data_IF_978396934646
#
_entry.id   IF_978396934646
#
_cell.length_a   1.000
_cell.length_b   1.000
_cell.length_c   1.000
_cell.angle_alpha   90.00
_cell.angle_beta   90.00
_cell.angle_gamma   90.00
#
_symmetry.space_group_name_H-M   'P 1'
#
loop_
_entity.id
_entity.type
_entity.pdbx_description
1 polymer ?
#
# COMPACT_ATOMS: atom_id res chain seq x y z
N UNK A 1 20.42 -30.51 6.61
CA UNK A 1 19.61 -29.95 5.18
C UNK A 1 18.88 -29.10 5.81
N UNK A 2 19.30 -27.58 5.54
CA UNK A 2 18.76 -26.01 5.72
C UNK A 2 16.76 -26.15 5.91
N UNK A 3 16.72 -25.27 6.52
CA UNK A 3 15.26 -25.07 6.75
C UNK A 3 14.92 -23.84 5.65
N UNK A 4 15.80 -23.34 4.97
CA UNK A 4 16.00 -22.64 4.18
C UNK A 4 15.93 -23.10 2.88
N UNK A 5 16.34 -24.41 2.55
CA UNK A 5 15.87 -24.97 1.13
C UNK A 5 14.81 -25.52 1.08
N UNK A 6 14.08 -25.56 2.17
CA UNK A 6 12.13 -25.97 2.40
C UNK A 6 11.58 -24.51 2.25
N UNK A 7 12.02 -23.36 2.32
CA UNK A 7 11.49 -22.12 2.18
C UNK A 7 12.10 -21.51 0.65
N UNK A 8 13.14 -21.77 0.15
CA UNK A 8 13.92 -21.29 -0.55
C UNK A 8 13.99 -21.95 -2.39
N UNK A 9 13.19 -23.29 -2.32
CA UNK A 9 13.14 -23.19 -3.64
C UNK A 9 11.91 -22.92 -4.10
N UNK A 10 11.35 -21.59 -3.28
CA UNK A 10 10.03 -21.03 -3.90
C UNK A 10 10.47 -19.68 -4.07
N UNK A 11 11.46 -18.99 -4.25
CA UNK A 11 12.40 -17.44 -4.39
C UNK A 11 13.05 -17.65 -5.35
N UNK A 12 13.22 -17.49 -6.96
CA UNK A 12 14.85 -17.51 -7.55
C UNK A 12 14.37 -16.16 -8.75
N UNK A 13 14.47 -15.42 -8.71
CA UNK A 13 15.16 -14.51 -9.54
C UNK A 13 13.98 -13.45 -10.90
N UNK A 14 13.85 -12.20 -10.36
CA UNK A 14 14.06 -11.39 -11.87
C UNK A 14 14.47 -10.04 -11.19
N UNK A 15 15.35 -9.52 -11.68
CA UNK A 15 15.87 -8.52 -11.58
C UNK A 15 15.38 -7.56 -12.92
N UNK A 16 14.20 -6.00 -13.02
CA UNK A 16 14.38 -5.51 -14.00
C UNK A 16 14.50 -4.33 -14.31
N UNK A 17 15.31 -3.98 -15.27
CA UNK A 17 15.66 -2.93 -15.44
C UNK A 17 14.28 -1.74 -16.87
N UNK A 18 14.63 -0.58 -16.61
CA UNK A 18 13.87 0.69 -17.49
C UNK A 18 13.44 0.29 -18.80
N UNK A 19 13.07 1.23 -19.52
CA UNK A 19 12.63 2.78 -19.33
C UNK A 19 11.66 2.98 -20.53
N UNK A 20 10.56 4.02 -20.46
CA UNK A 20 10.87 5.48 -20.55
C UNK A 20 10.27 5.43 -22.29
N UNK A 21 8.72 6.06 -22.61
CA UNK A 21 8.16 7.08 -23.18
C UNK A 21 6.56 7.34 -22.61
N UNK A 22 6.64 8.94 -23.32
CA UNK A 22 4.70 9.64 -22.75
C UNK A 22 4.56 9.58 -24.27
N UNK A 23 2.91 9.85 -24.61
CA UNK A 23 2.50 11.40 -24.45
C UNK A 23 1.00 11.10 -24.66
N UNK A 24 0.66 12.34 -24.49
CA UNK A 24 -0.83 12.76 -23.71
C UNK A 24 -1.64 13.31 -24.42
N UNK A 25 -3.16 13.10 -24.05
CA UNK A 25 -4.51 13.93 -24.63
C UNK A 25 -5.13 13.79 -23.60
N UNK A 26 -6.01 14.93 -23.50
CA UNK A 26 -6.66 15.89 -22.78
C UNK A 26 -8.06 15.81 -23.05
N UNK A 27 -9.23 15.37 -21.99
CA UNK A 27 -10.65 15.96 -22.39
C UNK A 27 -10.92 16.25 -20.96
N UNK A 28 -11.95 17.16 -20.95
CA UNK A 28 -12.62 17.69 -19.78
C UNK A 28 -13.76 16.74 -19.14
N UNK A 29 -13.84 16.89 -18.14
CA UNK A 29 -15.67 15.93 -17.59
C UNK A 29 -15.97 16.82 -16.33
N UNK A 30 -17.33 17.14 -16.49
CA UNK A 30 -18.28 17.85 -15.51
C UNK A 30 -18.84 16.96 -14.46
N UNK A 31 -18.86 18.10 -13.18
CA UNK A 31 -18.81 17.68 -11.88
C UNK A 31 -19.85 16.49 -11.22
N UNK A 32 -19.70 16.05 -10.35
CA UNK A 32 -20.66 15.15 -9.86
C UNK A 32 -21.08 15.72 -8.25
N UNK A 33 -22.11 16.36 -7.64
CA UNK A 33 -22.89 16.46 -6.39
C UNK A 33 -23.28 15.77 -5.78
N UNK A 34 -22.77 15.45 -4.31
CA UNK A 34 -23.11 14.60 -3.34
C UNK A 34 -24.48 14.53 -2.56
N UNK A 35 -25.52 13.91 -3.04
CA UNK A 35 -26.37 13.96 -2.14
C UNK A 35 -26.29 12.62 -0.97
N UNK A 36 -26.98 12.93 -0.35
CA UNK A 36 -26.70 12.37 1.29
C UNK A 36 -28.38 11.96 1.58
N UNK A 37 -28.47 10.61 2.08
CA UNK A 37 -29.32 9.68 2.70
C UNK A 37 -28.73 8.57 3.23
N UNK A 38 -29.03 8.13 4.45
CA UNK A 38 -30.65 8.35 5.19
C UNK A 38 -30.42 7.30 6.48
N UNK A 39 -30.89 6.87 7.44
CA UNK A 39 -30.44 6.05 8.15
C UNK A 39 -31.94 5.33 8.95
N UNK A 40 -31.92 4.00 8.82
CA UNK A 40 -32.66 3.49 9.04
C UNK A 40 -31.71 2.09 10.51
N UNK A 41 -32.57 2.18 11.03
CA UNK A 41 -32.48 1.19 12.14
C UNK A 41 -32.69 -0.72 11.93
N UNK A 42 -32.07 -0.94 12.98
CA UNK A 42 -31.97 -2.54 12.95
C UNK A 42 -32.86 -3.52 13.36
N UNK A 43 -33.30 -4.31 12.25
CA UNK A 43 -34.06 -5.45 13.24
C UNK A 43 -33.20 -6.47 12.94
N UNK A 44 -33.50 -7.07 13.93
CA UNK A 44 -32.31 -8.51 14.19
C UNK A 44 -32.59 -9.80 12.83
N UNK A 45 -31.98 -9.28 11.98
CA UNK A 45 -31.52 -10.61 11.20
C UNK A 45 -29.98 -11.34 11.38
N UNK A 46 -29.61 -12.15 10.96
CA UNK A 46 -28.70 -13.09 11.03
C UNK A 46 -27.81 -12.13 9.91
N UNK A 47 -26.83 -11.37 9.98
CA UNK A 47 -25.97 -11.26 9.08
C UNK A 47 -25.89 -12.25 7.80
N UNK A 48 -26.59 -11.34 6.61
CA UNK A 48 -26.26 -12.62 5.67
C UNK A 48 -24.97 -13.24 5.45
N UNK A 49 -24.86 -14.13 5.14
CA UNK A 49 -23.53 -15.21 4.93
C UNK A 49 -22.93 -13.99 3.67
N UNK A 50 -21.70 -13.86 4.04
CA UNK A 50 -20.76 -13.14 2.84
C UNK A 50 -20.38 -14.10 1.92
N UNK A 51 -20.92 -13.42 0.00
CA UNK A 51 -20.53 -14.86 -0.87
C UNK A 51 -19.18 -15.46 -0.44
N UNK A 52 -18.46 -14.35 0.20
CA UNK A 52 -16.88 -15.46 0.32
C UNK A 52 -17.12 -16.69 1.25
N UNK A 53 -18.07 -16.69 2.26
CA UNK A 53 -18.63 -17.38 3.08
C UNK A 53 -19.35 -18.93 2.56
N UNK A 54 -20.08 -18.35 1.53
CA UNK A 54 -20.56 -19.28 0.59
C UNK A 54 -19.31 -20.27 -0.62
N UNK A 55 -18.54 -19.31 -1.19
CA UNK A 55 -17.58 -19.39 -2.21
C UNK A 55 -16.19 -20.25 -1.53
N UNK A 56 -16.22 -20.02 -0.68
CA UNK A 56 -14.83 -20.24 0.61
C UNK A 56 -15.49 -20.57 1.69
N UNK A 57 -16.06 -21.86 2.09
CA UNK A 57 -16.39 -21.87 3.41
C UNK A 57 -15.96 -22.24 4.38
N UNK A 58 -14.44 -23.11 3.56
CA UNK A 58 -13.27 -23.45 4.00
C UNK A 58 -12.36 -22.42 4.49
N UNK A 59 -12.65 -20.92 4.48
CA UNK A 59 -11.75 -20.10 4.93
C UNK A 59 -12.17 -19.28 6.20
N UNK A 60 -13.57 -19.60 6.45
CA UNK A 60 -14.69 -19.08 7.58
C UNK A 60 -14.75 -20.12 8.49
N UNK A 61 -14.61 -19.88 9.70
CA UNK A 61 -15.40 -20.35 11.01
C UNK A 61 -16.23 -19.56 11.71
N UNK A 62 -17.62 -20.19 12.42
CA UNK A 62 -18.64 -19.55 12.99
C UNK A 62 -18.11 -18.26 13.63
N UNK A 63 -17.04 -18.99 14.42
CA UNK A 63 -16.00 -17.41 15.02
C UNK A 63 -14.33 -17.65 14.56
N UNK A 64 -14.21 -16.50 14.16
CA UNK A 64 -12.97 -16.41 13.69
C UNK A 64 -11.57 -16.72 14.54
N UNK A 65 -10.76 -17.49 14.19
CA UNK A 65 -10.10 -18.45 14.69
C UNK A 65 -8.98 -17.30 14.12
N UNK A 66 -8.65 -16.71 14.73
CA UNK A 66 -6.99 -15.70 14.59
C UNK A 66 -6.05 -16.44 15.93
N UNK A 67 -4.84 -16.74 15.94
CA UNK A 67 -3.75 -16.92 16.24
C UNK A 67 -4.10 -15.75 17.62
N UNK A 68 -3.30 -15.43 18.85
CA UNK A 68 -3.73 -14.47 19.51
C UNK A 68 -2.94 -13.04 19.55
N UNK A 69 -2.86 -12.44 18.30
CA UNK A 69 -2.70 -11.77 17.72
C UNK A 69 -2.59 -10.47 18.40
N UNK A 70 -3.59 -10.05 18.57
CA UNK A 70 -4.61 -8.80 19.63
C UNK A 70 -4.11 -8.91 20.86
N UNK A 71 -4.04 -10.23 21.39
CA UNK A 71 -4.25 -10.26 22.71
C UNK A 71 -2.37 -10.35 23.33
N UNK A 72 -1.58 -10.09 22.51
CA UNK A 72 -0.26 -10.17 22.60
C UNK A 72 0.17 -8.44 23.01
N UNK A 73 0.35 -8.13 24.30
CA UNK A 73 0.66 -7.07 24.67
C UNK A 73 2.03 -6.21 23.62
N UNK A 74 1.78 -4.76 23.40
CA UNK A 74 2.65 -3.93 22.83
C UNK A 74 3.61 -3.96 23.46
N UNK A 75 4.99 -4.26 22.53
CA UNK A 75 6.50 -4.56 23.36
C UNK A 75 6.30 -3.22 23.87
N UNK A 76 6.66 -3.01 25.42
CA UNK A 76 6.49 -2.34 26.22
C UNK A 76 8.02 -1.65 26.03
N UNK A 77 7.94 0.22 25.33
CA UNK A 77 9.26 0.12 25.51
C UNK A 77 9.66 0.40 26.87
N UNK A 78 10.79 -0.38 27.50
CA UNK A 78 11.50 -0.25 27.99
C UNK A 78 12.72 0.92 27.90
N UNK A 79 12.22 2.23 27.69
CA UNK A 79 12.86 2.95 27.40
C UNK A 79 13.24 3.63 26.27
N UNK A 80 12.72 4.74 25.62
CA UNK A 80 12.91 5.49 24.79
C UNK A 80 13.51 5.53 23.11
N UNK A 81 12.59 4.54 22.37
CA UNK A 81 12.49 4.44 20.77
C UNK A 81 10.69 4.87 21.32
N UNK A 82 9.99 5.99 20.26
CA UNK A 82 9.25 5.96 20.10
C UNK A 82 8.77 5.14 18.96
N UNK A 83 7.98 4.10 19.30
CA UNK A 83 6.66 3.57 18.44
C UNK A 83 6.16 4.10 17.34
N UNK A 84 6.44 5.36 17.19
CA UNK A 84 5.92 6.42 16.24
C UNK A 84 7.10 5.93 14.57
N UNK A 85 6.46 6.26 13.48
CA UNK A 85 7.29 5.97 12.59
C UNK A 85 8.06 7.16 11.90
N UNK A 86 7.51 8.49 12.70
CA UNK A 86 8.16 9.33 12.22
C UNK A 86 9.80 9.97 12.31
N UNK A 87 10.46 8.64 12.52
CA UNK A 87 11.86 8.60 12.65
C UNK A 87 12.36 8.32 11.12
N UNK A 88 11.55 7.50 10.91
CA UNK A 88 11.01 6.63 9.03
C UNK A 88 10.85 7.65 8.41
N UNK A 89 9.89 8.77 8.57
CA UNK A 89 9.48 9.65 8.13
C UNK A 89 10.48 10.58 6.90
N UNK A 90 10.60 11.35 5.83
CA UNK A 90 11.13 12.03 5.44
C UNK A 90 11.24 13.12 5.91
N UNK A 91 12.69 13.77 6.07
CA UNK A 91 12.67 15.07 6.58
C UNK A 91 12.05 16.36 5.98
N UNK A 92 11.29 17.22 6.60
CA UNK A 92 10.67 18.33 5.62
C UNK A 92 11.53 18.94 5.05
N UNK A 93 11.35 19.17 4.24
CA UNK A 93 11.76 20.23 2.93
C UNK A 93 11.91 21.83 3.44
N UNK A 94 12.89 22.32 3.32
CA UNK A 94 12.56 23.75 4.00
C UNK A 94 11.79 24.79 3.20
N UNK A 95 11.02 25.05 3.45
CA UNK A 95 10.18 26.51 2.74
C UNK A 95 11.35 27.76 2.58
N UNK A 96 11.49 27.53 0.73
CA UNK A 96 11.87 28.60 0.48
C UNK A 96 11.23 29.86 -0.37
N UNK A 97 10.89 31.10 0.21
CA UNK A 97 9.66 32.07 -0.24
C UNK A 97 10.19 32.48 -1.37
N UNK A 98 9.46 32.50 -2.17
CA UNK A 98 9.05 33.23 -3.23
C UNK A 98 9.66 34.37 -3.53
N UNK A 99 10.54 35.13 -4.30
CA UNK A 99 11.00 36.19 -4.61
C UNK A 99 9.70 37.23 -4.48
N UNK A 100 9.77 38.12 -3.41
CA UNK A 100 8.93 39.70 -3.77
C UNK A 100 9.13 40.51 -5.00
N UNK A 101 8.13 40.88 -5.65
CA UNK A 101 8.52 41.74 -6.35
C UNK A 101 8.66 43.39 -5.73
N UNK A 102 9.41 43.82 -6.68
CA UNK A 102 10.16 45.04 -5.81
C UNK A 102 8.66 46.52 -5.96
N UNK A 103 8.91 47.43 -5.85
CA UNK A 103 7.83 48.47 -5.42
C UNK A 103 7.11 48.85 -7.00
N UNK A 104 8.12 48.84 -8.04
CA UNK A 104 7.55 48.63 -9.39
C UNK A 104 7.37 47.69 -10.02
N UNK A 105 6.93 46.77 -9.22
CA UNK A 105 6.21 45.30 -9.60
C UNK A 105 7.33 44.34 -10.03
N UNK A 106 8.32 44.55 -10.40
CA UNK A 106 9.72 43.60 -11.24
C UNK A 106 10.43 43.11 -10.36
N UNK A 107 10.83 41.55 -10.74
CA UNK A 107 11.65 40.84 -10.30
C UNK A 107 13.10 40.97 -10.91
N UNK A 108 14.01 41.50 -10.02
CA UNK A 108 15.76 41.88 -10.17
C UNK A 108 15.69 40.49 -10.38
N UNK A 109 16.94 40.42 -11.60
CA UNK A 109 18.07 39.58 -11.75
C UNK A 109 18.54 38.60 -10.48
N UNK A 110 19.15 40.01 -9.58
CA UNK A 110 19.71 39.50 -8.72
C UNK A 110 18.56 39.15 -7.17
N UNK A 111 17.96 39.42 -7.23
CA UNK A 111 16.42 37.89 -6.21
C UNK A 111 16.33 36.82 -7.11
N UNK A 112 15.94 36.79 -8.40
CA UNK A 112 16.41 35.52 -8.52
C UNK A 112 17.18 34.43 -8.61
N UNK A 113 18.78 35.54 -8.75
CA UNK A 113 19.64 34.59 -8.44
C UNK A 113 19.61 33.93 -6.90
N UNK A 114 19.89 34.85 -6.01
CA UNK A 114 19.46 34.85 -4.55
C UNK A 114 18.82 33.67 -4.17
N UNK A 115 17.36 33.67 -4.78
CA UNK A 115 16.44 32.66 -4.58
C UNK A 115 16.84 31.63 -5.01
N UNK A 116 17.24 31.09 -6.26
CA UNK A 116 17.94 30.11 -7.05
C UNK A 116 19.42 29.48 -6.19
N UNK A 117 19.88 30.32 -5.50
CA UNK A 117 20.62 29.77 -4.42
C UNK A 117 19.47 29.32 -3.15
N UNK A 118 18.67 30.13 -2.81
CA UNK A 118 18.89 29.73 -1.25
C UNK A 118 17.98 28.21 -1.34
N UNK A 119 17.03 28.00 -2.88
CA UNK A 119 16.41 26.93 -3.37
C UNK A 119 17.40 25.68 -3.28
N UNK A 120 18.56 26.00 -4.04
CA UNK A 120 19.60 25.26 -4.20
C UNK A 120 20.19 24.48 -2.80
N UNK A 121 20.43 25.60 -1.67
CA UNK A 121 21.12 24.89 -0.39
C UNK A 121 19.74 24.39 0.34
N UNK A 122 18.28 24.70 0.12
CA UNK A 122 17.70 24.33 1.12
C UNK A 122 17.49 22.22 0.31
N UNK A 123 17.54 22.62 -0.93
CA UNK A 123 17.56 20.63 -1.74
C UNK A 123 18.86 20.42 -0.90
N UNK A 124 20.05 20.75 -0.93
CA UNK A 124 21.33 20.37 -0.60
C UNK A 124 21.06 19.98 0.82
N UNK A 125 20.65 20.67 1.83
CA UNK A 125 20.05 20.07 3.37
C UNK A 125 19.22 19.24 3.36
N UNK A 126 18.05 19.25 2.83
CA UNK A 126 16.81 18.07 2.48
C UNK A 126 18.00 16.64 2.29
N UNK A 127 18.64 16.74 1.39
CA UNK A 127 19.54 15.88 0.46
C UNK A 127 20.54 14.32 1.72
N UNK A 128 20.90 15.89 2.32
CA UNK A 128 22.37 15.55 2.83
C UNK A 128 21.58 14.81 4.63
N UNK A 129 20.18 15.13 4.77
CA UNK A 129 19.24 15.04 5.74
C UNK A 129 19.05 13.52 5.29
N UNK A 130 18.02 13.39 4.53
CA UNK A 130 17.94 11.94 3.91
C UNK A 130 18.73 10.93 4.05
N UNK A 131 20.17 11.29 3.35
CA UNK A 131 21.08 10.31 3.23
C UNK A 131 21.88 9.93 5.00
N UNK A 132 21.89 10.74 5.72
CA UNK A 132 22.20 10.74 7.05
C UNK A 132 20.84 9.75 8.06
N UNK A 133 19.63 10.02 7.70
CA UNK A 133 18.82 8.98 8.17
C UNK A 133 18.88 7.54 7.64
N UNK A 134 18.86 7.64 6.00
CA UNK A 134 18.99 5.87 5.84
C UNK A 134 20.19 5.36 6.06
N UNK A 135 21.53 6.14 6.61
CA UNK A 135 22.21 5.64 7.26
C UNK A 135 22.45 5.32 8.60
N UNK A 136 21.61 6.17 9.31
CA UNK A 136 21.10 5.82 10.74
C UNK A 136 20.16 4.54 10.92
N UNK A 137 18.99 4.66 9.68
CA UNK A 137 18.05 3.48 9.74
C UNK A 137 18.85 2.44 9.51
N UNK A 138 19.96 2.26 8.50
CA UNK A 138 21.35 1.32 8.07
C UNK A 138 21.57 0.40 9.41
N UNK A 139 22.24 1.49 10.33
CA UNK A 139 22.48 0.83 11.82
C UNK A 139 21.12 0.08 12.47
N UNK A 140 20.37 0.64 12.52
CA UNK A 140 19.65 0.18 13.46
C UNK A 140 18.90 -1.02 12.54
N UNK A 141 18.79 -1.38 11.73
CA UNK A 141 18.28 -2.40 10.74
C UNK A 141 19.27 -3.34 10.52
N UNK A 142 20.63 -3.19 10.81
CA UNK A 142 21.79 -4.17 11.21
C UNK A 142 21.71 -4.66 12.67
N UNK A 143 21.19 -3.92 13.82
CA UNK A 143 21.31 -4.25 15.04
C UNK A 143 20.17 -4.96 15.22
N UNK A 144 18.86 -5.11 14.20
CA UNK A 144 17.49 -5.45 14.68
C UNK A 144 18.09 -7.05 13.63
N UNK A 145 18.63 -7.01 13.03
CA UNK A 145 19.03 -8.14 11.92
C UNK A 145 19.64 -9.22 12.90
N UNK A 146 20.90 -8.88 13.69
CA UNK A 146 21.40 -9.01 14.39
C UNK A 146 20.90 -9.65 15.64
N UNK A 147 19.28 -9.37 16.29
CA UNK A 147 18.65 -9.60 17.33
C UNK A 147 17.85 -10.62 17.04
N UNK A 148 17.20 -10.42 15.54
CA UNK A 148 15.79 -11.27 15.36
C UNK A 148 16.80 -13.01 14.37
N UNK A 149 16.29 -13.87 14.96
CA UNK A 149 16.23 -14.85 13.83
C UNK A 149 16.33 -15.24 12.78
N UNK A 150 17.40 -15.32 11.66
CA UNK A 150 17.46 -15.26 10.46
C UNK A 150 16.23 -15.19 9.70
N UNK A 151 15.51 -16.64 10.29
CA UNK A 151 14.32 -16.95 9.36
C UNK A 151 13.49 -16.29 9.33
N UNK A 152 13.03 -15.26 10.85
CA UNK A 152 12.32 -13.92 10.76
C UNK A 152 12.51 -12.75 10.03
N UNK A 153 13.85 -12.16 10.26
CA UNK A 153 14.74 -11.44 9.78
C UNK A 153 14.67 -11.02 8.12
N UNK A 154 14.37 -12.64 7.43
CA UNK A 154 14.03 -12.57 6.02
C UNK A 154 12.49 -12.73 5.56
N UNK A 155 11.44 -12.89 6.27
CA UNK A 155 9.96 -12.92 6.55
C UNK A 155 9.22 -11.96 7.58
N UNK A 156 9.85 -11.04 7.89
CA UNK A 156 9.33 -10.04 8.42
C UNK A 156 7.77 -10.14 8.43
N UNK A 157 6.92 -10.22 7.85
CA UNK A 157 5.36 -10.36 7.80
C UNK A 157 5.28 -11.65 8.51
N UNK A 158 5.79 -12.67 8.45
CA UNK A 158 5.49 -13.83 9.76
C UNK A 158 5.69 -13.52 10.60
N UNK A 159 6.88 -12.68 11.13
CA UNK A 159 7.33 -12.26 12.18
C UNK A 159 6.04 -11.07 13.46
N UNK A 160 5.40 -10.23 11.93
CA UNK A 160 4.77 -9.45 12.16
C UNK A 160 3.27 -10.18 12.58
N UNK A 161 2.49 -10.92 11.29
CA UNK A 161 1.68 -12.07 11.69
C UNK A 161 1.66 -12.91 12.94
N UNK A 162 2.46 -13.72 13.31
CA UNK A 162 2.52 -14.76 14.10
C UNK A 162 3.50 -14.43 15.69
N UNK A 163 4.07 -13.05 15.29
CA UNK A 163 5.16 -12.59 16.34
C UNK A 163 4.59 -12.63 18.20
N UNK A 164 4.95 -13.58 19.13
CA UNK A 164 4.45 -13.86 20.28
C UNK A 164 3.90 -15.13 19.95
N UNK A 165 3.70 -16.18 19.17
CA UNK A 165 3.31 -17.20 19.22
C UNK A 165 4.13 -18.17 18.73
N UNK A 166 4.09 -20.13 18.46
CA UNK A 166 4.44 -20.73 17.77
C UNK A 166 4.15 -20.89 16.76
N UNK A 167 4.78 -20.89 15.66
CA UNK A 167 4.51 -21.34 14.00
C UNK A 167 4.72 -22.67 13.74
N UNK A 168 3.44 -23.13 13.55
CA UNK A 168 3.64 -24.82 13.44
C UNK A 168 3.42 -25.11 12.17
N UNK A 169 4.53 -25.31 11.67
CA UNK A 169 4.82 -26.56 10.39
C UNK A 169 5.19 -27.68 10.45
N UNK A 170 4.52 -28.91 9.81
CA UNK A 170 4.73 -30.09 9.74
C UNK A 170 5.19 -30.52 10.93
N UNK A 171 4.82 -30.36 12.40
CA UNK A 171 4.71 -30.92 13.64
C UNK A 171 6.42 -30.16 14.51
N UNK A 172 7.05 -29.05 13.32
CA UNK A 172 7.66 -28.65 14.24
C UNK A 172 7.27 -26.88 14.57
N UNK A 173 7.26 -26.69 15.73
CA UNK A 173 6.97 -25.41 16.55
C UNK A 173 8.05 -24.83 16.28
N UNK A 174 8.00 -23.49 15.42
CA UNK A 174 9.05 -22.22 15.48
C UNK A 174 8.47 -21.20 16.58
N UNK A 175 9.27 -20.42 17.52
CA UNK A 175 8.89 -19.71 18.26
C UNK A 175 9.17 -18.20 17.26
N UNK A 176 7.68 -17.11 17.20
CA UNK A 176 7.78 -16.04 16.31
C UNK A 176 8.21 -14.86 17.24
N UNK A 177 9.64 -14.58 16.65
CA UNK A 177 9.46 -13.11 17.79
C UNK A 177 8.62 -11.82 17.56
N UNK A 178 8.25 -11.21 18.69
CA UNK A 178 7.28 -10.26 18.21
C UNK A 178 7.72 -9.08 17.58
N UNK A 179 7.68 -8.36 16.84
CA UNK A 179 7.96 -7.13 16.50
C UNK A 179 6.94 -6.10 16.44
N UNK A 180 7.58 -5.05 16.38
CA UNK A 180 6.55 -3.57 16.63
C UNK A 180 6.85 -3.20 14.76
N UNK A 181 5.62 -2.73 14.86
CA UNK A 181 5.10 -1.60 13.26
C UNK A 181 6.77 -0.76 13.14
N UNK A 182 7.36 -0.06 14.14
CA UNK A 182 8.30 0.41 13.21
C UNK A 182 9.67 -0.50 13.32
N UNK A 183 9.67 -1.70 13.47
CA UNK A 183 10.48 -2.92 13.27
C UNK A 183 10.05 -3.18 12.10
N UNK A 184 8.89 -3.62 11.67
CA UNK A 184 8.50 -3.95 10.40
C UNK A 184 8.75 -3.18 9.28
N UNK A 185 8.75 -2.12 9.50
CA UNK A 185 8.59 -0.74 8.11
C UNK A 185 9.68 -0.89 8.29
N UNK A 186 11.04 -0.95 8.85
CA UNK A 186 11.99 -0.66 8.82
C UNK A 186 12.89 -2.04 7.80
N UNK A 187 12.70 -3.33 8.16
CA UNK A 187 12.97 -4.43 7.82
C UNK A 187 12.54 -4.65 6.01
N UNK A 188 10.93 -4.06 6.11
CA UNK A 188 10.25 -3.83 4.58
C UNK A 188 11.05 -2.94 4.01
N UNK A 189 11.58 -1.67 3.97
CA UNK A 189 11.77 -0.26 3.55
C UNK A 189 13.37 -0.31 3.09
N UNK A 190 13.87 -0.87 4.19
CA UNK A 190 15.37 -0.28 4.02
C UNK A 190 16.31 -1.29 3.59
N UNK A 191 15.97 -2.43 3.01
CA UNK A 191 16.90 -3.21 1.70
C UNK A 191 16.57 -2.60 0.06
N UNK A 192 15.63 -2.11 -0.12
CA UNK A 192 15.06 -1.00 -1.11
C UNK A 192 15.77 0.30 -1.55
N UNK A 193 15.84 0.83 0.18
CA UNK A 193 16.20 2.03 -0.19
C UNK A 193 17.78 2.42 0.40
N UNK A 194 18.49 1.34 0.62
CA UNK A 194 19.97 1.02 0.95
C UNK A 194 20.55 0.57 -0.21
N UNK A 195 19.99 0.15 -1.03
CA UNK A 195 20.75 -0.59 -2.67
C UNK A 195 20.78 0.76 -3.60
N UNK A 196 19.45 1.61 -3.17
CA UNK A 196 19.74 3.06 -3.82
C UNK A 196 20.23 4.10 -3.77
N UNK A 197 21.03 4.29 -2.51
CA UNK A 197 21.63 5.28 -2.08
C UNK A 197 23.14 5.42 -3.00
N UNK A 198 23.91 4.46 -3.31
CA UNK A 198 25.24 4.07 -4.08
C UNK A 198 24.51 4.87 -5.48
N UNK A 199 23.82 4.82 -6.20
CA UNK A 199 23.05 5.09 -7.33
C UNK A 199 22.78 6.68 -7.17
N UNK A 200 21.78 6.89 -6.37
CA UNK A 200 21.17 8.06 -6.24
C UNK A 200 22.59 9.16 -5.60
N UNK A 201 23.98 8.88 -4.68
CA UNK A 201 24.50 9.63 -4.13
C UNK A 201 25.30 9.84 -5.22
N UNK A 202 25.83 8.60 -6.46
CA UNK A 202 26.63 8.82 -7.87
C UNK A 202 25.74 9.86 -8.68
N UNK A 203 25.11 9.82 -8.99
CA UNK A 203 24.03 10.68 -10.00
C UNK A 203 23.65 11.98 -9.06
N UNK A 204 23.27 12.22 -7.52
CA UNK A 204 23.86 13.54 -7.44
C UNK A 204 24.63 14.23 -7.50
N UNK A 205 26.02 13.53 -7.06
CA UNK A 205 27.20 14.23 -6.89
C UNK A 205 27.41 14.68 -8.85
N UNK A 206 27.24 13.97 -9.46
CA UNK A 206 27.64 13.77 -11.39
C UNK A 206 26.42 14.77 -11.67
N UNK A 207 24.93 14.92 -11.48
CA UNK A 207 24.21 16.08 -11.87
C UNK A 207 23.90 16.85 -10.51
N UNK A 208 24.28 17.47 -9.92
CA UNK A 208 23.78 18.17 -9.06
C UNK A 208 23.18 19.29 -9.71
N UNK A 209 22.45 19.70 -10.75
CA UNK A 209 21.61 20.33 -11.19
C UNK A 209 20.77 20.35 -12.10
N UNK A 210 20.60 18.75 -12.11
CA UNK A 210 19.73 17.95 -12.88
C UNK A 210 18.85 16.66 -11.81
N UNK A 211 18.32 16.78 -10.71
CA UNK A 211 17.54 16.52 -9.92
C UNK A 211 16.81 15.94 -10.35
N UNK A 212 15.52 16.58 -11.45
CA UNK A 212 14.29 16.10 -11.84
C UNK A 212 14.50 14.85 -12.85
N UNK A 213 15.45 14.83 -13.20
CA UNK A 213 15.99 13.48 -14.34
C UNK A 213 15.92 12.15 -13.23
N UNK A 214 16.15 12.30 -12.44
CA UNK A 214 16.70 11.25 -11.30
C UNK A 214 15.45 10.59 -10.29
N UNK A 215 14.29 11.72 -10.50
CA UNK A 215 12.91 11.41 -9.57
C UNK A 215 13.09 9.37 -9.45
N UNK A 216 12.65 9.16 -10.22
CA UNK A 216 12.26 7.64 -10.56
C UNK A 216 13.08 6.77 -9.74
N UNK A 217 14.70 7.15 -9.08
CA UNK A 217 15.36 6.38 -8.24
C UNK A 217 15.77 6.68 -7.34
N UNK A 218 15.06 7.57 -6.43
CA UNK A 218 14.98 8.44 -5.63
C UNK A 218 15.02 7.59 -4.44
N UNK A 219 15.33 6.83 -3.48
CA UNK A 219 15.33 6.51 -1.74
C UNK A 219 13.63 6.98 -1.18
N UNK A 220 12.90 6.35 -0.56
CA UNK A 220 11.88 6.70 0.40
C UNK A 220 12.01 8.08 0.75
N UNK A 221 13.17 8.15 1.89
CA UNK A 221 13.45 8.82 2.84
C UNK A 221 14.05 10.22 2.17
N UNK A 222 13.99 10.55 0.56
CA UNK A 222 14.97 11.80 -0.23
C UNK A 222 14.04 11.81 -1.50
N UNK A 223 12.39 11.11 -1.16
CA UNK A 223 11.57 11.71 -2.01
C UNK A 223 11.02 13.71 -2.00
N UNK A 224 10.52 13.48 -2.44
CA UNK A 224 10.51 15.74 -2.79
C UNK A 224 8.64 15.20 -2.43
N UNK A 225 8.37 16.63 -1.69
CA UNK A 225 6.86 16.66 -1.41
C UNK A 225 5.85 16.49 -3.01
N UNK A 226 6.52 17.37 -3.92
CA UNK A 226 6.27 17.49 -5.42
C UNK A 226 6.20 15.93 -6.11
N UNK A 227 7.02 14.85 -5.01
CA UNK A 227 7.26 13.81 -6.06
C UNK A 227 6.01 12.89 -5.37
N UNK A 228 6.01 13.54 -4.20
CA UNK A 228 5.01 12.23 -3.02
C UNK A 228 3.51 12.65 -4.40
N UNK A 229 2.77 13.95 -4.51
CA UNK A 229 1.69 14.55 -5.26
C UNK A 229 2.16 13.72 -6.55
N UNK A 230 3.01 13.72 -7.19
CA UNK A 230 2.96 13.19 -8.89
C UNK A 230 2.57 11.78 -8.86
N UNK A 231 3.31 11.01 -7.67
CA UNK A 231 2.81 9.26 -7.78
C UNK A 231 1.42 9.17 -7.47
N UNK A 232 1.16 10.22 -6.37
CA UNK A 232 -0.61 10.30 -6.07
C UNK A 232 -1.36 10.49 -7.56
N UNK A 233 -1.21 11.71 -7.99
CA UNK A 233 -1.72 11.90 -9.50
C UNK A 233 -1.62 10.67 -10.29
N UNK A 234 -0.79 9.82 -10.33
CA UNK A 234 -0.53 8.77 -11.36
C UNK A 234 -1.24 7.47 -10.50
N UNK A 235 -1.44 7.41 -9.42
CA UNK A 235 -2.28 6.25 -8.41
C UNK A 235 -4.08 6.66 -8.86
N UNK A 236 -3.81 7.88 -8.99
CA UNK A 236 -5.27 8.05 -9.38
C UNK A 236 -5.79 8.26 -10.69
N UNK A 237 -4.63 8.56 -11.36
CA UNK A 237 -5.54 8.13 -13.29
C UNK A 237 -5.42 6.51 -13.40
N UNK A 238 -4.30 5.99 -12.67
CA UNK A 238 -4.36 4.21 -12.75
C UNK A 238 -5.92 3.80 -12.33
N UNK A 239 -6.21 4.13 -11.12
CA UNK A 239 -7.57 3.95 -10.97
C UNK A 239 -8.58 5.01 -11.36
N UNK A 240 -8.70 5.56 -12.36
CA UNK A 240 -9.82 6.04 -13.00
C UNK A 240 -9.48 5.46 -14.34
N UNK A 241 -8.32 4.75 -15.06
CA UNK A 241 -8.65 3.88 -16.24
C UNK A 241 -9.26 2.28 -15.25
N UNK A 242 -9.05 2.13 -14.29
CA UNK A 242 -9.60 0.85 -13.23
C UNK A 242 -10.58 1.11 -13.82
N UNK A 243 -11.55 2.15 -13.04
CA UNK A 243 -13.20 2.43 -12.64
C UNK A 243 -13.90 2.59 -14.43
N UNK A 244 -13.30 3.08 -15.27
CA UNK A 244 -13.38 3.20 -16.76
C UNK A 244 -13.79 1.95 -17.52
N UNK A 245 -12.24 1.10 -17.22
CA UNK A 245 -12.62 -0.10 -17.94
C UNK A 245 -13.28 -1.22 -17.19
N UNK A 246 -13.55 -0.75 -15.93
CA UNK A 246 -14.82 -1.84 -14.96
C UNK A 246 -16.23 -1.87 -15.49
N UNK A 247 -16.32 -1.17 -16.47
CA UNK A 247 -17.89 -0.60 -16.98
C UNK A 247 -17.64 -1.20 -18.51
N UNK A 248 -16.57 -1.74 -19.00
CA UNK A 248 -16.52 -2.33 -20.23
C UNK A 248 -17.62 -4.21 -20.39
N UNK A 249 -18.25 -4.05 -21.41
CA UNK A 249 -19.59 -5.17 -21.80
C UNK A 249 -18.88 -6.45 -21.24
N UNK A 250 -17.59 -6.53 -21.22
CA UNK A 250 -17.24 -8.16 -21.06
C UNK A 250 -16.88 -8.33 -19.08
N UNK A 251 -17.76 -7.03 -18.45
CA UNK A 251 -17.42 -7.30 -16.79
C UNK A 251 -18.93 -7.22 -16.50
N UNK A 252 -20.04 -6.76 -17.39
CA UNK A 252 -21.32 -7.24 -17.62
C UNK A 252 -22.03 -8.77 -16.71
N UNK A 253 -21.26 -9.21 -15.91
CA UNK A 253 -22.52 -10.56 -14.96
C UNK A 253 -23.81 -10.05 -16.27
N UNK A 254 -23.93 -11.31 -16.93
CA UNK A 254 -25.74 -11.17 -17.70
C UNK A 254 -26.47 -12.04 -16.49
N UNK A 255 -27.03 -11.03 -15.79
CA UNK A 255 -28.00 -12.42 -14.65
C UNK A 255 -28.69 -12.80 -15.48
N UNK A 256 -28.16 -13.92 -16.60
CA UNK A 256 -28.82 -14.72 -17.32
C UNK A 256 -29.11 -16.23 -16.78
N UNK A 257 -30.16 -15.79 -15.93
CA UNK A 257 -31.49 -16.95 -15.50
C UNK A 257 -31.51 -18.10 -15.88
N UNK A 258 -30.76 -18.48 -16.46
CA UNK A 258 -30.93 -19.37 -17.89
C UNK A 258 -29.34 -20.46 -17.43
N UNK A 259 -28.66 -19.91 -17.02
CA UNK A 259 -26.89 -20.67 -16.79
C UNK A 259 -27.39 -21.51 -15.11
N UNK A 260 -26.41 -22.85 -15.05
CA UNK A 260 -26.29 -23.62 -14.29
C UNK A 260 -25.42 -22.66 -13.37
N UNK A 261 -25.99 -23.46 -11.79
CA UNK A 261 -25.43 -22.85 -10.46
C UNK A 261 -23.64 -23.01 -10.53
N UNK A 262 -22.84 -24.19 -11.37
CA UNK A 262 -21.88 -24.72 -12.10
C UNK A 262 -20.92 -23.13 -12.65
N UNK A 263 -21.84 -23.51 -13.82
CA UNK A 263 -21.05 -22.06 -14.94
C UNK A 263 -21.20 -20.78 -14.23
N UNK A 264 -22.55 -20.61 -13.64
CA UNK A 264 -22.56 -19.01 -12.59
C UNK A 264 -20.84 -18.76 -11.84
N UNK A 265 -20.79 -20.01 -11.13
CA UNK A 265 -20.23 -19.84 -10.24
C UNK A 265 -17.98 -19.62 -10.78
N UNK A 266 -18.01 -20.15 -12.30
CA UNK A 266 -16.78 -20.30 -12.91
C UNK A 266 -16.91 -18.84 -13.57
N UNK A 267 -17.81 -18.66 -14.07
CA UNK A 267 -18.15 -17.01 -14.75
C UNK A 267 -17.42 -16.01 -13.63
N UNK A 268 -18.60 -16.20 -12.45
CA UNK A 268 -18.43 -15.01 -11.29
C UNK A 268 -16.66 -15.23 -11.13
N UNK A 269 -15.88 -16.59 -10.89
CA UNK A 269 -14.13 -16.29 -10.71
C UNK A 269 -13.53 -15.92 -11.66
N UNK A 270 -14.28 -16.33 -12.59
CA UNK A 270 -13.42 -15.14 -14.07
C UNK A 270 -13.50 -13.86 -13.71
N UNK A 271 -14.94 -13.09 -13.32
CA UNK A 271 -14.75 -11.93 -13.59
C UNK A 271 -13.91 -11.64 -12.14
N UNK A 272 -14.09 -12.06 -10.79
CA UNK A 272 -13.48 -11.53 -10.05
C UNK A 272 -12.00 -11.56 -10.14
N UNK A 273 -11.46 -12.59 -10.60
CA UNK A 273 -9.90 -12.52 -10.80
C UNK A 273 -9.59 -11.80 -11.82
N UNK A 274 -10.42 -11.08 -12.93
CA UNK A 274 -9.75 -9.65 -13.97
C UNK A 274 -10.41 -8.66 -13.14
N UNK A 275 -11.08 -8.86 -12.41
CA UNK A 275 -11.08 -6.99 -11.26
C UNK A 275 -9.89 -7.29 -10.16
N UNK A 276 -9.50 -8.23 -10.04
CA UNK A 276 -8.21 -8.42 -9.06
C UNK A 276 -7.04 -8.19 -9.89
N UNK A 277 -7.09 -8.69 -10.92
CA UNK A 277 -6.08 -8.13 -12.32
C UNK A 277 -6.07 -6.47 -12.13
N UNK A 278 -6.99 -5.99 -12.34
CA UNK A 278 -6.88 -4.77 -12.44
C UNK A 278 -7.13 -3.58 -11.43
N UNK A 279 -6.74 -4.21 -9.78
CA UNK A 279 -6.51 -4.00 -8.70
C UNK A 279 -4.98 -3.85 -9.02
N UNK A 280 -4.52 -4.86 -9.31
CA UNK A 280 -2.75 -5.48 -9.14
C UNK A 280 -2.13 -3.94 -9.59
N UNK A 281 -2.35 -3.90 -11.46
CA UNK A 281 -2.96 -2.29 -12.00
C UNK A 281 -2.45 -1.45 -11.17
N UNK A 282 -3.65 -1.28 -10.42
CA UNK A 282 -3.81 0.13 -9.55
C UNK A 282 -2.60 0.30 -8.07
N UNK A 283 -2.62 -1.12 -7.46
CA UNK A 283 -1.82 -0.86 -6.25
C UNK A 283 -0.19 -1.23 -6.33
N UNK A 284 -0.12 -1.86 -7.29
CA UNK A 284 1.71 -2.04 -7.79
C UNK A 284 2.06 -1.51 -8.48
N UNK A 285 3.33 -0.63 -8.12
CA UNK A 285 4.35 -0.05 -9.24
C UNK A 285 4.95 -0.58 -9.98
N UNK A 286 4.91 -1.93 -10.06
CA UNK A 286 5.62 -2.75 -11.07
C UNK A 286 5.64 -2.28 -12.21
N UNK A 287 6.79 -2.11 -12.81
CA UNK A 287 6.57 -2.23 -14.54
C UNK A 287 5.84 -2.99 -15.90
N UNK A 288 5.86 -4.46 -14.93
CA UNK A 288 4.95 -5.42 -15.55
C UNK A 288 3.72 -5.40 -15.38
N UNK A 289 3.27 -5.32 -14.42
CA UNK A 289 1.87 -5.01 -13.62
C UNK A 289 1.54 -3.85 -14.86
N UNK A 290 1.95 -2.71 -15.17
CA UNK A 290 1.54 -1.79 -16.24
C UNK A 290 1.42 -2.33 -17.56
N UNK A 291 1.35 -3.66 -17.89
CA UNK A 291 1.16 -4.57 -19.02
C UNK A 291 -0.47 -5.37 -18.73
N UNK A 292 -0.90 -5.56 -17.54
CA UNK A 292 -2.06 -5.80 -17.18
C UNK A 292 -3.26 -5.51 -18.51
N UNK A 293 -3.73 -3.88 -18.18
CA UNK A 293 -4.84 -3.52 -19.44
C UNK A 293 -4.56 -4.36 -20.13
N UNK A 294 -3.50 -4.53 -20.93
CA UNK A 294 -3.42 -5.13 -22.71
C UNK A 294 -3.86 -6.64 -22.41
N UNK A 295 -3.79 -7.18 -21.45
CA UNK A 295 -4.42 -8.51 -20.99
C UNK A 295 -5.66 -9.46 -21.66
N UNK A 296 -5.67 -10.11 -22.80
CA UNK A 296 -6.93 -10.52 -23.23
C UNK A 296 -7.38 -10.93 -22.00
N UNK A 297 -9.03 -11.02 -22.45
CA UNK A 297 -9.98 -11.87 -21.55
C UNK A 297 -9.68 -13.16 -21.14
N UNK A 298 -9.29 -14.13 -22.34
CA UNK A 298 -9.17 -15.47 -22.32
C UNK A 298 -7.99 -16.13 -21.35
N UNK A 299 -6.83 -14.51 -21.20
CA UNK A 299 -5.98 -14.82 -20.42
C UNK A 299 -6.08 -14.89 -19.02
N UNK A 300 -7.21 -14.19 -18.56
CA UNK A 300 -7.26 -13.71 -17.34
C UNK A 300 -7.18 -14.87 -16.37
N UNK A 301 -7.18 -15.84 -16.14
CA UNK A 301 -6.87 -17.17 -15.51
C UNK A 301 -5.16 -16.99 -15.09
N UNK A 302 -4.54 -17.23 -16.29
CA UNK A 302 -3.39 -17.57 -16.56
C UNK A 302 -2.12 -16.01 -15.84
N UNK A 303 -2.76 -14.92 -16.24
CA UNK A 303 -2.52 -13.77 -16.39
C UNK A 303 -2.63 -13.68 -14.47
N UNK A 304 -4.03 -14.05 -13.87
CA UNK A 304 -4.07 -13.82 -12.49
C UNK A 304 -3.12 -14.48 -11.86
N UNK A 305 -2.75 -15.96 -12.39
CA UNK A 305 -1.78 -16.25 -11.44
C UNK A 305 -0.34 -15.58 -11.37
N UNK A 306 -0.05 -15.34 -12.71
CA UNK A 306 1.22 -14.90 -12.81
C UNK A 306 1.33 -13.92 -12.27
N UNK A 307 0.73 -12.93 -12.32
CA UNK A 307 0.59 -11.38 -11.45
C UNK A 307 0.39 -11.79 -10.37
N UNK A 308 -0.23 -12.67 -9.91
CA UNK A 308 -0.83 -13.08 -8.79
C UNK A 308 -0.02 -13.14 -7.54
N UNK A 309 1.24 -14.54 -8.24
CA UNK A 309 2.71 -14.54 -7.60
C UNK A 309 3.46 -13.36 -7.06
N UNK A 310 3.43 -11.73 -8.03
CA UNK A 310 4.04 -11.10 -7.87
C UNK A 310 3.45 -9.96 -6.84
N UNK A 311 2.17 -10.35 -6.20
CA UNK A 311 1.63 -9.21 -6.26
C UNK A 311 0.98 -9.62 -4.38
N UNK A 312 1.07 -10.89 -4.20
CA UNK A 312 1.34 -11.61 -3.01
C UNK A 312 2.04 -11.18 -1.86
N UNK A 313 3.02 -11.23 -2.07
CA UNK A 313 4.07 -10.42 -1.32
C UNK A 313 3.64 -9.03 -0.76
N UNK A 314 3.32 -8.40 -1.86
CA UNK A 314 2.64 -6.85 -1.52
C UNK A 314 1.25 -6.48 -0.85
N UNK A 315 0.25 -7.42 -0.80
CA UNK A 315 -0.74 -7.56 -0.27
C UNK A 315 -0.17 -8.64 1.40
N UNK A 316 0.62 -9.12 1.32
CA UNK A 316 1.32 -9.95 2.46
C UNK A 316 1.95 -8.74 3.27
N UNK A 317 2.33 -7.78 2.85
CA UNK A 317 2.83 -6.55 3.86
C UNK A 317 1.80 -5.80 4.57
N UNK A 318 0.84 -5.62 3.43
CA UNK A 318 -0.64 -4.80 3.94
C UNK A 318 -0.99 -5.97 5.38
N UNK A 319 -1.22 -7.08 4.86
CA UNK A 319 -2.01 -7.29 6.33
C UNK A 319 -1.28 -7.77 7.46
N UNK A 320 0.72 -7.92 7.29
CA UNK A 320 1.17 -7.99 8.13
C UNK A 320 0.68 -6.03 8.97
N UNK A 321 0.96 -5.20 8.11
CA UNK A 321 1.04 -3.65 8.97
C UNK A 321 -0.19 -3.57 9.39
N UNK A 322 -1.33 -4.30 8.70
CA UNK A 322 -2.71 -3.80 9.13
C UNK A 322 -2.47 -4.46 10.72
N UNK A 323 -2.26 -6.03 11.05
CA UNK A 323 -2.38 -6.49 11.91
C UNK A 323 -1.02 -5.46 13.46
N UNK A 324 0.05 -5.14 13.13
CA UNK A 324 0.89 -4.46 13.88
C UNK A 324 -0.18 -3.16 14.19
N UNK A 325 -0.88 -2.39 13.13
CA UNK A 325 -1.54 -1.48 13.90
C UNK A 325 -2.60 -1.87 14.42
N UNK A 326 -3.25 -2.93 14.33
CA UNK A 326 -4.45 -3.32 14.91
C UNK A 326 -3.60 -3.90 16.86
N UNK A 327 -3.02 -4.11 16.83
CA UNK A 327 -2.10 -4.48 17.70
C UNK A 327 -1.59 -3.04 18.88
N UNK A 328 -1.24 -1.93 17.92
CA UNK A 328 -0.31 -0.99 18.41
C UNK A 328 -2.08 0.21 18.51
N UNK A 329 -3.17 -0.54 19.03
CA UNK A 329 -4.13 -0.43 19.47
C UNK A 329 -5.10 0.87 18.19
N UNK A 330 -4.61 0.35 17.00
CA UNK A 330 -5.85 0.58 15.92
C UNK A 330 -5.49 2.29 15.37
N UNK A 331 -6.17 1.65 14.35
CA UNK A 331 -5.80 2.79 13.07
C UNK A 331 -6.07 4.71 13.72
N UNK A 332 -6.73 5.12 14.65
CA UNK A 332 -7.04 6.02 15.25
C UNK A 332 -5.45 6.53 16.27
N UNK A 333 -4.39 5.70 16.08
CA UNK A 333 -3.52 6.26 16.91
C UNK A 333 -2.54 7.02 15.91
N UNK A 334 -2.70 6.33 14.72
CA UNK A 334 -1.55 7.09 13.65
C UNK A 334 -2.14 8.44 12.99
N UNK A 335 -0.65 9.00 12.63
CA UNK A 335 -0.63 10.64 12.10
C UNK A 335 -1.26 10.42 11.10
N UNK A 336 -1.44 12.04 10.71
CA UNK A 336 -2.11 11.73 9.09
C UNK A 336 -1.32 11.41 8.16
N UNK A 337 -0.27 11.74 8.41
CA UNK A 337 1.04 11.20 7.22
C UNK A 337 1.00 9.22 6.92
N UNK A 338 0.81 9.28 7.83
CA UNK A 338 0.97 7.38 8.38
C UNK A 338 -0.12 6.88 7.66
N UNK A 339 -1.46 7.60 7.66
CA UNK A 339 -2.37 7.55 7.59
C UNK A 339 -2.84 7.26 5.99
N UNK A 340 -2.12 8.28 5.59
CA UNK A 340 -1.61 8.86 4.07
C UNK A 340 -0.75 7.93 3.41
N UNK A 341 0.03 7.32 3.63
CA UNK A 341 0.88 6.50 3.34
C UNK A 341 0.35 5.25 3.15
N UNK A 342 0.21 4.29 4.13
CA UNK A 342 -0.92 3.31 4.28
C UNK A 342 -2.30 3.35 3.51
N UNK A 343 -3.00 4.22 3.32
CA UNK A 343 -3.85 4.66 2.12
C UNK A 343 -3.88 4.41 0.55
N UNK A 344 -2.32 5.22 0.24
CA UNK A 344 -2.04 4.92 -0.94
C UNK A 344 -1.25 3.42 -1.08
N UNK A 345 -0.59 2.63 0.08
CA UNK A 345 0.15 1.72 -0.17
C UNK A 345 -1.14 0.57 -0.79
N UNK A 346 -2.20 0.64 -0.13
CA UNK A 346 -3.69 -0.23 0.06
C UNK A 346 -4.21 0.24 -1.53
N UNK A 347 -3.98 1.75 -2.06
CA UNK A 347 -4.88 1.85 -2.49
C UNK A 347 -6.47 2.13 -2.51
N UNK A 348 -6.94 2.61 -0.76
CA UNK A 348 -8.05 2.94 -0.97
C UNK A 348 -9.00 3.31 -2.25
N UNK A 349 -10.25 2.93 -2.68
CA UNK A 349 -10.95 3.20 -3.39
C UNK A 349 -11.47 4.83 -3.13
N UNK A 350 -12.13 4.91 -1.65
CA UNK A 350 -12.39 5.97 -0.50
C UNK A 350 -11.17 7.28 -0.55
N UNK A 351 -9.71 6.82 -0.26
CA UNK A 351 -9.08 8.15 0.06
C UNK A 351 -8.68 8.44 -1.49
N UNK A 352 -8.71 7.77 -2.51
CA UNK A 352 -8.17 7.87 -3.50
C UNK A 352 -9.63 9.04 -4.61
N UNK A 353 -10.69 9.06 -4.01
CA UNK A 353 -11.83 10.00 -4.41
C UNK A 353 -11.82 11.05 -3.30
N UNK A 354 -10.77 11.18 -2.62
CA UNK A 354 -10.56 12.24 -1.45
C UNK A 354 -8.90 12.68 -2.15
N UNK A 355 -8.33 12.11 -2.27
CA UNK A 355 -7.05 12.77 -2.75
C UNK A 355 -6.81 13.10 -3.99
N UNK A 356 -7.90 13.02 -5.16
CA UNK A 356 -8.40 13.77 -6.25
C UNK A 356 -8.91 14.73 -6.09
N UNK A 357 -10.01 15.18 -5.17
CA UNK A 357 -10.51 16.47 -4.83
C UNK A 357 -9.49 17.49 -3.77
N UNK A 358 -8.77 17.10 -3.31
CA UNK A 358 -7.52 17.34 -2.49
C UNK A 358 -6.50 18.11 -3.61
N UNK A 359 -6.39 17.30 -4.42
CA UNK A 359 -5.30 17.46 -5.57
C UNK A 359 -5.93 18.96 -6.75
N UNK A 360 -6.96 18.75 -6.99
CA UNK A 360 -8.14 19.82 -7.72
C UNK A 360 -8.17 21.08 -6.89
N UNK A 361 -7.93 21.37 -5.72
CA UNK A 361 -8.41 22.01 -5.17
C UNK A 361 -6.49 23.10 -4.53
N UNK A 362 -5.39 22.15 -5.08
CA UNK A 362 -3.92 22.65 -4.57
C UNK A 362 -3.40 22.37 -2.81
N UNK A 363 -4.42 21.33 -2.56
CA UNK A 363 -4.35 21.00 -0.58
C UNK A 363 -3.67 19.90 -0.51
N UNK A 364 -3.01 19.75 0.43
CA UNK A 364 -1.99 18.65 0.68
C UNK A 364 -3.31 17.37 1.11
N UNK A 365 -3.44 16.30 0.69
CA UNK A 365 -4.09 14.85 0.89
C UNK A 365 -3.82 14.18 2.19
N UNK A 366 -2.72 14.74 3.09
CA UNK A 366 -2.31 14.42 4.01
C UNK A 366 -2.40 15.29 5.30
N UNK A 367 -3.83 15.23 5.78
CA UNK A 367 -4.32 16.32 6.54
C UNK A 367 -5.14 15.30 7.65
N UNK A 368 -5.64 16.59 9.06
CA UNK A 368 -6.46 15.65 9.79
C UNK A 368 -8.13 15.56 9.21
N UNK A 369 -8.75 16.25 8.41
CA UNK A 369 -9.47 15.86 7.86
C UNK A 369 -10.11 14.44 7.30
N UNK A 370 -8.68 14.42 6.21
CA UNK A 370 -8.65 12.72 5.50
C UNK A 370 -8.67 12.32 6.63
N UNK A 371 -7.59 12.09 7.84
CA UNK A 371 -7.33 11.15 8.70
C UNK A 371 -8.86 10.69 9.39
N UNK A 372 -9.71 11.61 9.85
CA UNK A 372 -11.22 11.13 10.51
C UNK A 372 -11.71 10.76 9.39
N UNK A 373 -11.92 11.32 8.29
CA UNK A 373 -12.21 10.41 7.29
C UNK A 373 -12.27 8.82 7.23
N UNK A 374 -10.89 8.81 6.79
CA UNK A 374 -10.54 7.15 6.32
C UNK A 374 -10.50 6.34 7.41
N UNK A 375 -9.98 6.92 9.25
CA UNK A 375 -10.00 6.25 10.32
C UNK A 375 -10.77 4.24 10.58
N UNK A 376 -12.18 5.33 10.20
CA UNK A 376 -13.39 4.39 10.39
C UNK A 376 -13.85 3.07 9.27
N UNK A 377 -12.69 4.13 8.08
CA UNK A 377 -12.77 2.94 6.84
C UNK A 377 -11.67 1.94 7.03
N UNK A 378 -10.92 2.14 7.40
CA UNK A 378 -9.81 1.89 7.24
C UNK A 378 -9.85 0.36 8.64
N UNK A 379 -10.34 0.51 9.98
CA UNK A 379 -10.88 0.21 11.12
C UNK A 379 -11.59 -1.15 10.57
N UNK A 380 -12.77 -0.55 10.24
CA UNK A 380 -13.72 -1.72 8.80
C UNK A 380 -13.32 -2.65 8.50
N UNK A 381 -12.44 -2.32 7.31
CA UNK A 381 -11.52 -2.91 6.76
C UNK A 381 -10.40 -3.72 7.47
N UNK A 382 -10.04 -3.57 8.91
CA UNK A 382 -9.07 -4.38 9.07
C UNK A 382 -9.30 -5.54 9.98
N UNK A 383 -11.12 -5.10 10.46
CA UNK A 383 -11.79 -6.07 10.82
C UNK A 383 -11.93 -7.24 10.54
N UNK A 384 -12.69 -6.61 9.16
CA UNK A 384 -12.88 -7.91 7.88
C UNK A 384 -11.76 -8.73 7.79
N UNK A 385 -10.47 -7.95 7.64
CA UNK A 385 -9.36 -8.85 7.41
C UNK A 385 -8.67 -9.86 8.19
N UNK A 386 -8.65 -9.41 9.59
CA UNK A 386 -9.04 -10.07 11.25
C UNK A 386 -10.05 -11.07 10.63
N UNK A 387 -11.06 -11.14 10.30
CA UNK A 387 -12.32 -12.02 10.24
C UNK A 387 -12.47 -13.51 9.75
N UNK A 388 -11.15 -12.99 8.67
CA UNK A 388 -10.64 -14.57 8.17
C UNK A 388 -9.82 -15.15 8.97
N UNK A 389 -10.20 -16.55 8.68
CA UNK A 389 -9.55 -18.23 9.63
C UNK A 389 -7.99 -18.05 8.83
N UNK A 390 -6.88 -17.44 10.02
CA UNK A 390 -5.81 -17.22 8.94
C UNK A 390 -4.88 -19.01 9.11
N UNK A 391 -5.99 -19.56 9.98
CA UNK A 391 -5.16 -20.66 10.76
C UNK A 391 -5.71 -21.75 9.57
N UNK A 392 -6.61 -21.61 9.25
CA UNK A 392 -6.75 -22.49 7.63
C UNK A 392 -5.69 -22.07 6.51
N UNK A 393 -5.47 -21.18 6.24
CA UNK A 393 -4.64 -20.91 5.21
C UNK A 393 -2.86 -21.08 5.56
N UNK A 394 -2.64 -21.38 4.19
CA UNK A 394 -1.34 -21.79 4.09
C UNK A 394 -0.57 -20.51 4.13
N UNK A 395 0.83 -20.70 4.63
CA UNK A 395 1.24 -19.19 4.83
C UNK A 395 1.72 -18.66 3.36
N UNK A 396 1.54 -19.10 2.13
CA UNK A 396 1.54 -18.75 0.42
C UNK A 396 0.27 -18.84 0.53
N UNK A 397 -0.35 -18.07 0.76
CA UNK A 397 -2.01 -17.83 0.84
C UNK A 397 -2.56 -16.61 1.44
N UNK A 398 -1.60 -16.21 2.67
CA UNK A 398 -1.68 -15.03 3.32
C UNK A 398 -1.84 -13.80 2.69
N UNK A 399 -0.92 -13.74 1.60
CA UNK A 399 -1.49 -12.63 0.54
C UNK A 399 -2.80 -12.79 0.01
N UNK A 400 -3.45 -13.20 -0.30
CA UNK A 400 -4.74 -13.53 -0.53
C UNK A 400 -5.83 -12.95 0.75
N UNK A 401 -5.34 -12.60 1.71
CA UNK A 401 -6.46 -11.94 2.75
C UNK A 401 -7.02 -10.38 2.69
N UNK A 402 -5.77 -9.69 1.65
CA UNK A 402 -6.34 -8.53 1.73
C UNK A 402 -7.29 -8.42 0.81
N UNK A 403 -7.06 -8.41 -0.25
CA UNK A 403 -8.08 -9.25 -1.52
C UNK A 403 -9.21 -9.36 -1.34
N UNK A 404 -9.26 -10.44 -0.57
CA UNK A 404 -10.62 -11.18 0.08
C UNK A 404 -11.60 -9.91 0.57
N UNK A 405 -10.59 -9.59 2.08
CA UNK A 405 -11.25 -8.49 2.41
C UNK A 405 -12.31 -7.41 1.90
N UNK A 406 -11.75 -7.03 0.32
CA UNK A 406 -12.77 -5.85 -0.04
C UNK A 406 -13.87 -6.50 -1.28
N UNK A 407 -13.74 -8.10 -0.87
CA UNK A 407 -15.18 -8.49 -1.57
C UNK A 407 -16.24 -8.71 -1.19
N UNK A 408 -16.63 -8.63 0.30
CA UNK A 408 -17.30 -9.25 0.99
C UNK A 408 -18.29 -8.20 1.25
N UNK A 409 -18.72 -7.14 0.60
CA UNK A 409 -19.84 -5.61 0.76
C UNK A 409 -20.06 -5.41 -0.53
N UNK A 410 -21.08 -5.16 -1.24
CA UNK A 410 -20.98 -4.43 -2.54
C UNK A 410 -21.18 -3.14 -2.46
N UNK A 411 -21.85 -2.69 -1.17
CA UNK A 411 -22.37 -1.69 -0.83
C UNK A 411 -20.85 -0.79 -0.17
N UNK A 412 -20.27 -1.43 0.58
CA UNK A 412 -19.12 -0.81 0.78
C UNK A 412 -18.33 0.03 0.60
N UNK A 413 -17.71 1.17 0.51
CA UNK A 413 -17.60 2.07 -0.23
C UNK A 413 -16.13 1.91 -0.51
N UNK A 414 -15.23 0.74 0.02
CA UNK A 414 -13.71 0.35 0.06
C UNK A 414 -13.65 -0.69 -1.15
N UNK A 415 -14.62 -1.05 -1.72
CA UNK A 415 -14.81 -2.71 -1.81
C UNK A 415 -14.40 -2.65 -3.39
N UNK A 416 -14.00 -3.64 -3.78
CA UNK A 416 -13.65 -3.32 -5.19
C UNK A 416 -15.01 -3.68 -6.27
N UNK A 417 -15.94 -3.93 -5.71
CA UNK A 417 -16.99 -4.43 -6.78
C UNK A 417 -17.88 -3.12 -6.71
N UNK A 418 -17.43 -2.06 -5.86
CA UNK A 418 -18.13 -1.17 -5.95
C UNK A 418 -19.87 -0.88 -5.75
N UNK A 419 -20.59 0.36 -5.42
CA UNK A 419 -21.91 0.68 -5.56
C UNK A 419 -22.52 0.79 -7.50
N UNK A 420 -22.88 -0.21 -7.88
CA UNK A 420 -23.86 0.41 -9.17
C UNK A 420 -24.71 1.44 -8.47
N UNK A 421 -24.07 2.52 -9.37
CA UNK A 421 -25.64 3.58 -9.02
C UNK A 421 -26.38 3.58 -10.10
#
# INVERSE_FOLDING_TARGET
MSLLHRLSDSVSKTGSFGRVFCRSFSISISNFSSSTTSRRQPLGHSTPRSWLEEFYPGFFSETPIYPNVLGIKPLSSNGSLSQDLSSLRLPPLPFVPLPQPNENGRITLLQRFRHRWRKRTALNTFYKRGIAQISHNHKEYTSLFERLPRECALLPDLAALYGGSNLKIQDHSIPMPQISRREFQLLLHHGSDYARVSGFALLFWLFRSWAPLIAPRLPSTCERPEDRSRQLKALCNRFDFFVRNRNDNLDIVTDDSQLNTTERAEEFYTIWRRRLLRWHYVVVNDPLCKLIPWVPYAWTESAARFFGRRCEDHYRSITADTVLIMREGGFNTLSADDIYDYCVRCASPTFISYAKQALQNGVNPANEAMRKAMVPVLEARAKRMLAIDWTRLRPKSLGLIEPLSRLRDREDPDSVWGRRK
#
